data_IF_804332055188
#
_entry.id   IF_804332055188
#
_cell.length_a   1.000
_cell.length_b   1.000
_cell.length_c   1.000
_cell.angle_alpha   90.00
_cell.angle_beta   90.00
_cell.angle_gamma   90.00
#
_symmetry.space_group_name_H-M   'P 1'
#
loop_
_entity.id
_entity.type
_entity.pdbx_description
1 polymer ?
#
# COMPACT_ATOMS: atom_id res chain seq x y z
N UNK A 1 -5.15 -8.36 24.22
CA UNK A 1 -3.86 -8.72 24.11
C UNK A 1 -3.96 -9.96 23.21
N UNK A 2 -3.32 -9.37 22.23
CA UNK A 2 -2.73 -10.16 21.33
C UNK A 2 -1.35 -9.82 21.01
N UNK A 3 -0.30 -10.38 21.21
CA UNK A 3 0.93 -10.20 20.85
C UNK A 3 2.17 -11.21 20.73
N UNK A 4 1.51 -12.45 20.95
CA UNK A 4 3.04 -13.33 20.98
C UNK A 4 2.79 -14.52 19.83
N UNK A 5 1.84 -14.56 19.24
CA UNK A 5 2.05 -15.70 18.03
C UNK A 5 2.91 -15.95 16.83
N UNK A 6 3.31 -15.67 16.38
CA UNK A 6 4.20 -15.73 15.62
C UNK A 6 5.66 -15.69 15.92
N UNK A 7 5.61 -15.34 17.27
CA UNK A 7 7.63 -15.56 17.96
C UNK A 7 7.72 -17.44 18.21
N UNK A 8 6.72 -18.27 18.54
CA UNK A 8 6.91 -19.61 18.28
C UNK A 8 7.89 -20.35 17.62
N UNK A 9 7.25 -19.90 16.05
CA UNK A 9 7.90 -20.45 14.84
C UNK A 9 9.44 -19.77 15.13
N UNK A 10 9.81 -18.99 15.21
CA UNK A 10 11.33 -18.47 15.87
C UNK A 10 11.46 -19.28 16.59
N UNK A 11 11.86 -20.35 17.53
CA UNK A 11 12.29 -21.03 18.56
C UNK A 11 12.56 -21.88 17.77
N UNK A 12 12.15 -22.21 16.88
CA UNK A 12 12.56 -23.49 15.65
C UNK A 12 13.18 -23.37 14.70
N UNK A 13 13.52 -22.33 14.55
CA UNK A 13 14.21 -21.81 13.42
C UNK A 13 14.58 -19.98 13.40
N UNK A 14 15.66 -20.19 13.46
CA UNK A 14 16.34 -19.07 14.79
C UNK A 14 16.57 -17.56 13.70
N UNK A 15 15.74 -18.11 12.35
CA UNK A 15 16.20 -16.92 11.28
C UNK A 15 15.14 -15.82 10.76
N UNK A 16 14.20 -16.36 11.42
CA UNK A 16 12.67 -15.88 11.20
C UNK A 16 12.69 -14.73 12.45
N UNK A 17 12.70 -13.03 11.81
CA UNK A 17 12.09 -12.09 12.11
C UNK A 17 10.93 -11.96 11.64
N UNK A 18 9.56 -11.53 12.50
CA UNK A 18 8.66 -11.27 12.23
C UNK A 18 8.19 -9.69 12.59
N UNK A 19 8.07 -8.90 11.41
CA UNK A 19 7.47 -7.27 12.02
C UNK A 19 6.04 -7.29 12.45
N UNK A 20 6.32 -6.35 14.06
CA UNK A 20 5.14 -6.10 14.25
C UNK A 20 4.55 -4.88 13.71
N UNK A 21 3.09 -4.70 12.99
CA UNK A 21 2.65 -3.30 12.71
C UNK A 21 2.55 -2.63 14.11
N UNK A 22 2.89 -1.47 13.70
CA UNK A 22 2.59 -0.05 14.62
C UNK A 22 3.45 0.22 15.82
N UNK A 23 4.72 -0.49 15.78
CA UNK A 23 5.97 -0.31 16.61
C UNK A 23 7.21 0.34 15.80
N UNK A 24 7.78 1.84 15.97
CA UNK A 24 8.64 1.88 15.97
C UNK A 24 9.81 1.28 16.86
N UNK A 25 10.17 0.25 16.79
CA UNK A 25 11.36 0.10 17.56
C UNK A 25 12.70 0.18 17.25
N UNK A 26 13.21 1.32 18.19
CA UNK A 26 14.46 1.56 17.51
C UNK A 26 16.15 1.17 17.83
N UNK A 27 15.82 -0.52 17.91
CA UNK A 27 17.27 -1.17 17.84
C UNK A 27 16.74 -2.19 16.42
N UNK A 28 17.57 -1.53 15.70
CA UNK A 28 17.52 -2.69 14.31
C UNK A 28 18.75 -3.06 14.56
N UNK A 29 18.88 -4.33 14.19
CA UNK A 29 20.31 -5.22 14.25
C UNK A 29 20.40 -5.25 13.29
N UNK A 30 22.27 -5.18 12.50
CA UNK A 30 21.89 -5.17 11.37
C UNK A 30 21.71 -6.11 9.81
N UNK A 31 21.09 -5.63 9.36
CA UNK A 31 20.72 -6.43 7.83
C UNK A 31 19.34 -7.38 8.30
N UNK A 32 18.67 -7.48 9.53
CA UNK A 32 17.98 -8.52 9.50
C UNK A 32 16.59 -8.57 8.37
N UNK A 33 16.52 -9.48 7.66
CA UNK A 33 15.73 -9.47 6.54
C UNK A 33 14.13 -10.34 6.76
N UNK A 34 13.09 -9.18 6.62
CA UNK A 34 11.73 -9.75 7.06
C UNK A 34 11.05 -10.82 5.46
N UNK A 35 10.58 -11.70 6.72
CA UNK A 35 10.16 -12.46 5.95
C UNK A 35 8.10 -12.47 5.99
N UNK A 36 7.85 -11.93 6.59
CA UNK A 36 6.15 -11.46 7.22
C UNK A 36 6.20 -10.39 7.35
N UNK A 37 4.75 -9.47 6.86
CA UNK A 37 4.62 -8.45 7.20
C UNK A 37 3.10 -8.53 7.91
N UNK A 38 2.71 -7.83 9.35
CA UNK A 38 1.14 -8.14 9.92
C UNK A 38 0.22 -6.92 9.74
N UNK A 39 -0.64 -7.24 9.24
CA UNK A 39 -1.68 -6.07 10.39
C UNK A 39 -2.97 -6.67 10.96
N UNK A 40 -3.88 -5.67 11.85
CA UNK A 40 -4.88 -6.26 12.96
C UNK A 40 -5.73 -4.84 12.21
N UNK A 41 -7.47 -5.44 12.67
CA UNK A 41 -8.36 -4.26 12.34
C UNK A 41 -8.96 -5.08 13.76
N UNK A 42 -9.58 -4.16 14.73
CA UNK A 42 -10.64 -4.20 15.90
C UNK A 42 -11.80 -4.08 15.68
N UNK A 43 -12.51 -4.82 15.65
CA UNK A 43 -14.29 -3.88 15.68
C UNK A 43 -14.77 -4.72 17.20
N UNK A 44 -16.13 -4.85 16.99
CA UNK A 44 -16.84 -5.46 18.31
C UNK A 44 -18.00 -5.64 16.98
N UNK A 45 -17.97 -7.15 17.90
CA UNK A 45 -17.30 -7.62 18.53
C UNK A 45 -15.94 -8.79 18.61
N UNK A 46 -15.90 -8.45 17.10
CA UNK A 46 -14.82 -9.43 16.65
C UNK A 46 -13.22 -8.44 16.43
N UNK A 47 -11.52 -9.11 16.79
CA UNK A 47 -10.54 -8.64 16.18
C UNK A 47 -10.19 -9.88 15.24
N UNK A 48 -9.23 -8.70 14.14
CA UNK A 48 -9.16 -9.68 12.59
C UNK A 48 -7.50 -9.29 12.98
N UNK A 49 -6.61 -10.28 13.05
CA UNK A 49 -5.44 -10.29 12.39
C UNK A 49 -4.49 -11.16 11.50
N UNK A 50 -3.78 -10.34 10.35
CA UNK A 50 -3.56 -10.96 9.45
C UNK A 50 -1.79 -10.66 9.22
N UNK A 51 -1.73 -11.57 8.46
CA UNK A 51 0.01 -11.79 8.40
C UNK A 51 0.04 -12.47 6.76
N UNK A 52 1.08 -12.37 5.76
CA UNK A 52 2.34 -12.51 4.90
C UNK A 52 3.08 -13.24 5.19
N UNK A 53 3.28 -14.34 4.53
CA UNK A 53 4.54 -15.08 5.01
C UNK A 53 5.43 -15.31 3.55
N UNK A 54 6.33 -14.84 3.24
CA UNK A 54 7.42 -14.63 1.75
C UNK A 54 8.11 -16.47 1.80
N UNK A 55 7.46 -17.32 1.15
CA UNK A 55 7.64 -18.75 1.35
C UNK A 55 8.60 -18.89 0.09
N UNK A 56 8.18 -18.20 -1.10
CA UNK A 56 8.87 -18.47 -2.41
C UNK A 56 8.41 -17.06 -3.47
N UNK A 57 8.02 -16.45 -2.71
CA UNK A 57 7.98 -15.13 -3.91
C UNK A 57 8.77 -14.40 -4.42
N UNK A 58 7.68 -13.94 -5.92
CA UNK A 58 8.68 -13.45 -6.92
C UNK A 58 9.69 -11.96 -6.41
N UNK A 59 10.63 -11.76 -5.68
CA UNK A 59 11.18 -10.94 -5.26
C UNK A 59 11.14 -9.64 -6.02
N UNK A 60 11.73 -10.09 -7.40
CA UNK A 60 11.65 -9.12 -8.62
C UNK A 60 9.69 -8.32 -9.18
N UNK A 61 9.26 -9.01 -9.31
CA UNK A 61 7.52 -8.83 -9.50
C UNK A 61 7.64 -7.96 -7.89
N UNK A 62 7.45 -8.19 -7.30
CA UNK A 62 7.60 -7.81 -5.53
C UNK A 62 7.87 -6.34 -5.34
N UNK A 63 8.86 -5.87 -6.46
CA UNK A 63 9.70 -4.84 -5.95
C UNK A 63 9.28 -3.97 -6.92
N UNK A 64 8.79 -4.22 -7.95
CA UNK A 64 8.66 -3.62 -9.27
C UNK A 64 7.35 -3.22 -8.76
N UNK A 65 6.40 -4.30 -8.26
CA UNK A 65 4.87 -3.34 -8.04
C UNK A 65 4.69 -2.40 -7.03
N UNK A 66 5.99 -2.46 -6.08
CA UNK A 66 5.77 -1.14 -5.12
C UNK A 66 6.49 -0.29 -5.04
N UNK A 67 6.96 -0.13 -6.76
CA UNK A 67 7.80 1.16 -6.93
C UNK A 67 7.09 2.77 -7.05
N UNK A 68 7.48 3.79 -6.37
CA UNK A 68 6.39 4.84 -6.63
C UNK A 68 7.06 5.77 -7.43
N UNK A 69 6.21 6.42 -8.27
CA UNK A 69 6.97 7.40 -9.01
C UNK A 69 7.80 8.77 -7.93
N UNK A 70 8.91 9.38 -8.53
CA UNK A 70 9.62 10.58 -7.95
C UNK A 70 8.37 11.50 -8.33
N UNK A 71 7.60 11.60 -7.40
CA UNK A 71 6.95 12.97 -7.38
C UNK A 71 6.27 13.18 -5.85
N UNK A 72 6.40 14.33 -5.68
CA UNK A 72 6.07 15.00 -3.93
C UNK A 72 4.37 14.93 -3.85
N UNK A 73 4.11 13.62 -3.23
CA UNK A 73 2.97 13.56 -2.78
C UNK A 73 2.38 14.09 -1.46
N UNK A 74 1.56 15.21 -0.85
CA UNK A 74 1.10 15.89 0.41
C UNK A 74 -0.06 14.97 0.91
N UNK A 75 0.25 14.14 1.45
CA UNK A 75 -1.43 13.37 2.09
C UNK A 75 -1.35 13.10 3.93
N UNK A 76 -1.94 12.65 4.47
CA UNK A 76 -2.73 12.10 6.05
C UNK A 76 -2.21 10.79 5.64
N UNK A 77 -1.79 9.94 4.62
CA UNK A 77 -1.67 8.54 4.58
C UNK A 77 -0.86 7.98 5.41
N UNK A 78 -0.37 6.73 5.77
CA UNK A 78 0.11 6.22 6.23
C UNK A 78 1.44 5.47 5.85
N UNK A 79 2.66 6.37 5.37
CA UNK A 79 3.56 5.56 4.72
C UNK A 79 3.75 4.24 4.82
N UNK A 80 4.20 3.61 3.51
CA UNK A 80 5.10 2.01 3.77
C UNK A 80 6.44 2.48 4.28
N UNK A 81 7.09 1.65 5.18
CA UNK A 81 8.40 1.08 5.53
C UNK A 81 8.64 0.31 5.34
N UNK A 82 9.66 0.61 4.04
CA UNK A 82 10.55 -0.53 3.38
C UNK A 82 11.38 -0.80 4.53
N UNK A 83 11.58 -2.53 3.67
CA UNK A 83 12.51 -2.94 4.30
C UNK A 83 12.99 -4.23 3.46
N UNK A 84 14.76 -4.63 3.62
CA UNK A 84 14.48 -5.65 3.24
C UNK A 84 14.07 -7.36 3.54
N UNK A 85 13.82 -7.57 2.33
CA UNK A 85 13.08 -8.93 2.37
C UNK A 85 14.13 -10.57 2.38
N UNK A 86 13.22 -11.39 2.53
CA UNK A 86 13.76 -12.60 2.25
C UNK A 86 12.88 -14.18 2.10
N UNK A 87 12.70 -15.13 1.06
CA UNK A 87 11.85 -16.10 1.47
C UNK A 87 12.55 -16.86 2.08
N UNK A 88 11.52 -17.68 2.69
CA UNK A 88 11.82 -19.37 3.32
C UNK A 88 12.70 -19.94 2.66
N UNK A 89 12.61 -20.26 1.51
CA UNK A 89 13.10 -20.92 0.27
C UNK A 89 14.39 -20.80 0.17
N UNK A 90 15.10 -19.17 0.50
CA UNK A 90 16.50 -19.02 0.61
C UNK A 90 17.41 -19.30 1.69
N UNK A 91 16.41 -20.15 3.00
CA UNK A 91 16.89 -20.46 3.86
C UNK A 91 16.91 -21.53 4.45
N UNK A 92 15.89 -22.51 3.78
CA UNK A 92 15.50 -24.23 3.44
C UNK A 92 15.28 -24.41 2.12
N UNK A 93 15.69 -24.53 1.02
CA UNK A 93 15.00 -25.67 -0.32
C UNK A 93 14.31 -25.81 -0.53
N UNK A 94 14.01 -27.26 0.64
CA UNK A 94 12.62 -27.63 0.69
C UNK A 94 11.56 -27.29 1.24
N UNK A 95 11.52 -26.30 1.68
CA UNK A 95 9.95 -25.05 1.81
C UNK A 95 9.45 -25.21 0.59
N UNK A 96 8.10 -25.60 0.67
CA UNK A 96 7.24 -25.29 -0.22
C UNK A 96 5.80 -24.75 0.27
N UNK A 97 5.14 -24.28 -0.49
CA UNK A 97 3.50 -23.45 -0.33
C UNK A 97 2.90 -24.24 0.44
N UNK A 98 2.78 -25.73 0.10
CA UNK A 98 1.68 -26.55 0.89
C UNK A 98 2.56 -27.25 2.08
N UNK A 99 3.81 -27.40 1.96
CA UNK A 99 3.92 -27.79 3.50
C UNK A 99 3.83 -26.72 4.55
N UNK A 100 4.03 -25.50 4.27
CA UNK A 100 3.99 -24.43 5.16
C UNK A 100 2.24 -23.95 5.42
N UNK A 101 1.46 -24.42 4.45
CA UNK A 101 -0.05 -24.28 5.03
C UNK A 101 0.00 -25.33 6.05
N UNK A 102 0.37 -26.71 5.48
CA UNK A 102 0.05 -27.53 6.26
C UNK A 102 0.33 -27.73 8.15
N UNK A 103 1.82 -27.28 7.64
CA UNK A 103 2.81 -26.96 8.94
C UNK A 103 2.00 -25.68 9.92
N UNK A 104 1.75 -24.64 9.52
CA UNK A 104 0.62 -23.53 10.29
C UNK A 104 -0.99 -24.20 10.65
N UNK A 105 -1.21 -24.19 9.98
CA UNK A 105 -2.69 -25.21 10.49
C UNK A 105 -2.56 -26.35 11.71
N UNK A 106 -1.65 -27.27 11.33
CA UNK A 106 -1.37 -27.91 12.29
C UNK A 106 -1.01 -26.98 13.27
N UNK A 107 0.28 -26.21 13.85
CA UNK A 107 0.42 -25.59 14.27
C UNK A 107 -0.63 -24.68 15.61
N UNK A 108 -1.54 -23.96 14.61
CA UNK A 108 -2.88 -24.07 14.86
C UNK A 108 -3.91 -25.03 15.60
N UNK A 109 -3.80 -25.72 14.90
CA UNK A 109 -4.89 -26.56 15.64
C UNK A 109 -4.88 -27.38 16.83
N UNK A 110 -3.29 -27.77 17.36
CA UNK A 110 -2.68 -28.31 18.07
C UNK A 110 -1.84 -27.35 19.61
N UNK A 111 -2.67 -25.78 19.23
CA UNK A 111 -2.33 -24.82 20.49
C UNK A 111 -3.66 -24.44 20.88
N UNK A 112 -3.57 -24.41 22.21
CA UNK A 112 -5.02 -23.69 23.04
C UNK A 112 -5.31 -22.33 22.45
N UNK A 113 -5.94 -21.92 22.57
CA UNK A 113 -6.56 -20.51 21.70
C UNK A 113 -6.33 -19.65 22.87
N UNK A 114 -6.09 -20.16 24.30
CA UNK A 114 -6.15 -19.35 25.45
C UNK A 114 -5.05 -19.33 25.96
N UNK A 115 -4.23 -20.39 26.10
CA UNK A 115 -2.83 -20.84 27.18
C UNK A 115 -1.49 -20.60 26.12
N UNK A 116 -2.04 -20.22 24.88
CA UNK A 116 -0.89 -20.80 23.60
C UNK A 116 0.09 -21.61 24.05
N UNK A 117 -0.49 -22.76 24.56
CA UNK A 117 0.41 -24.03 24.72
C UNK A 117 -0.09 -24.85 24.01
N UNK A 118 1.06 -25.80 23.37
CA UNK A 118 1.02 -26.94 22.27
C UNK A 118 0.69 -28.09 23.82
N UNK A 119 -0.69 -28.48 22.98
CA UNK A 119 -1.82 -29.46 23.47
C UNK A 119 -1.27 -31.10 22.49
N UNK A 120 -0.60 -30.74 21.52
CA UNK A 120 -0.38 -31.96 20.73
C UNK A 120 -1.70 -32.34 20.01
N UNK A 121 -1.31 -33.69 19.74
CA UNK A 121 -2.40 -34.45 19.17
C UNK A 121 -3.83 -34.43 19.84
N UNK A 122 -3.91 -34.83 21.53
CA UNK A 122 -4.95 -34.22 22.34
C UNK A 122 -5.80 -33.33 21.84
N UNK A 123 -5.06 -32.24 21.73
CA UNK A 123 -5.71 -30.79 21.53
C UNK A 123 -6.38 -30.72 19.64
N UNK A 124 -5.82 -31.69 19.18
CA UNK A 124 -5.75 -31.79 17.48
C UNK A 124 -6.66 -32.12 17.24
N UNK A 125 -7.13 -33.42 18.22
CA UNK A 125 -8.48 -34.42 17.86
C UNK A 125 -10.08 -33.96 18.82
N UNK A 126 -9.56 -32.40 19.40
CA UNK A 126 -10.56 -31.78 20.07
C UNK A 126 -11.43 -30.86 18.93
N UNK A 127 -10.24 -30.48 17.70
CA UNK A 127 -10.49 -29.58 16.69
C UNK A 127 -10.88 -30.20 15.49
N UNK A 128 -12.00 -29.66 14.87
CA UNK A 128 -12.82 -30.29 13.81
C UNK A 128 -11.59 -30.17 12.14
N UNK A 129 -10.30 -30.41 12.38
CA UNK A 129 -9.48 -30.38 11.38
C UNK A 129 -9.92 -29.41 10.35
N UNK A 130 -8.76 -29.15 9.59
CA UNK A 130 -8.90 -28.64 8.21
C UNK A 130 -10.16 -28.19 6.97
N UNK A 131 -10.67 -27.20 7.43
CA UNK A 131 -12.29 -27.29 6.65
C UNK A 131 -11.98 -26.18 5.33
N UNK A 132 -12.42 -27.31 4.23
CA UNK A 132 -12.37 -26.38 2.92
C UNK A 132 -13.68 -25.14 3.38
N UNK A 133 -13.41 -24.55 2.25
CA UNK A 133 -14.44 -23.91 2.15
C UNK A 133 -14.71 -23.31 0.62
N UNK A 134 -16.12 -23.54 0.48
CA UNK A 134 -16.68 -23.27 -1.18
C UNK A 134 -17.37 -21.50 -1.17
N UNK A 135 -16.99 -20.70 -1.41
CA UNK A 135 -16.77 -19.08 -1.54
C UNK A 135 -18.10 -18.71 -2.42
N UNK A 136 -19.32 -19.55 -2.56
CA UNK A 136 -20.75 -18.82 -3.15
C UNK A 136 -21.30 -18.71 -2.48
N UNK A 137 -22.59 -17.95 -2.90
CA UNK A 137 -23.59 -16.85 -1.90
C UNK A 137 -24.41 -18.11 -2.11
N UNK A 138 -24.74 -19.46 -2.11
CA UNK A 138 -25.10 -20.34 -1.22
C UNK A 138 -24.91 -20.79 -0.12
N UNK A 139 -23.53 -20.77 0.04
CA UNK A 139 -22.45 -20.58 1.33
C UNK A 139 -22.27 -19.53 2.19
N UNK A 140 -22.31 -18.61 1.14
CA UNK A 140 -21.84 -17.52 2.25
C UNK A 140 -22.92 -15.86 1.70
N UNK A 141 -23.64 -16.00 1.86
CA UNK A 141 -24.81 -14.83 1.34
C UNK A 141 -24.04 -13.77 1.63
N UNK A 142 -24.38 -12.94 0.62
CA UNK A 142 -23.50 -11.38 0.18
C UNK A 142 -21.58 -11.43 -0.20
N UNK A 143 -21.53 -12.70 -0.62
CA UNK A 143 -20.18 -12.94 -0.99
C UNK A 143 -19.91 -12.27 -2.53
N UNK A 144 -21.45 -12.06 -3.18
CA UNK A 144 -20.77 -11.43 -4.60
C UNK A 144 -20.81 -10.17 -4.59
N UNK A 145 -22.04 -9.51 -3.44
CA UNK A 145 -21.91 -8.13 -3.52
C UNK A 145 -20.48 -7.34 -2.76
N UNK A 146 -20.28 -8.06 -1.33
CA UNK A 146 -18.75 -8.10 -1.04
C UNK A 146 -17.48 -7.95 -1.84
N UNK A 147 -17.86 -8.99 -2.84
CA UNK A 147 -16.37 -9.20 -3.95
C UNK A 147 -16.84 -7.86 -5.01
N UNK A 148 -17.76 -7.38 -5.19
CA UNK A 148 -18.38 -6.50 -6.56
C UNK A 148 -17.96 -4.75 -6.03
N UNK A 149 -17.86 -4.77 -4.29
CA UNK A 149 -18.38 -3.78 -4.00
C UNK A 149 -16.66 -3.58 -3.16
N UNK A 150 -15.64 -4.44 -3.03
CA UNK A 150 -14.13 -4.44 -3.38
C UNK A 150 -13.26 -4.48 -4.47
N UNK A 151 -13.92 -4.80 -5.38
CA UNK A 151 -13.53 -4.74 -7.07
C UNK A 151 -13.94 -3.31 -7.33
N UNK A 152 -14.89 -2.30 -6.49
CA UNK A 152 -15.06 -1.27 -6.86
C UNK A 152 -14.09 0.22 -7.31
N UNK A 153 -14.55 1.19 -8.02
CA UNK A 153 -13.59 2.32 -8.20
C UNK A 153 -13.46 2.90 -6.71
N UNK A 154 -14.51 2.86 -6.18
CA UNK A 154 -15.15 3.58 -4.76
C UNK A 154 -14.28 2.64 -3.71
N UNK A 155 -14.00 1.99 -3.87
CA UNK A 155 -13.18 1.02 -2.84
C UNK A 155 -12.07 0.83 -2.83
N UNK A 156 -11.75 0.77 -4.63
CA UNK A 156 -10.18 0.20 -4.40
C UNK A 156 -8.88 1.78 -4.52
N UNK A 157 -9.90 2.46 -5.66
CA UNK A 157 -8.93 4.08 -5.42
C UNK A 157 -9.52 4.88 -4.84
N UNK A 158 -10.84 4.86 -4.50
CA UNK A 158 -11.72 5.81 -4.18
C UNK A 158 -11.69 6.00 -2.30
N UNK A 159 -11.33 5.10 -1.49
CA UNK A 159 -11.34 5.05 -0.38
C UNK A 159 -9.93 5.38 -0.14
N UNK A 160 -8.89 5.94 -0.94
CA UNK A 160 -7.64 6.30 -0.79
C UNK A 160 -8.12 7.83 -0.19
N UNK A 161 -6.96 8.67 1.40
CA UNK A 161 -7.10 9.83 2.13
C UNK A 161 -7.20 10.94 0.74
N UNK A 162 -7.61 12.02 0.93
CA UNK A 162 -7.71 13.33 0.03
C UNK A 162 -5.94 13.69 0.04
N UNK A 163 -5.18 13.42 -1.07
CA UNK A 163 -3.93 14.45 -1.23
C UNK A 163 -3.58 15.02 -2.19
N UNK A 164 -2.61 15.75 -2.52
CA UNK A 164 -2.21 16.35 -3.27
C UNK A 164 -0.73 16.01 -4.18
N UNK A 165 -0.39 16.69 -5.87
CA UNK A 165 0.61 16.34 -6.35
C UNK A 165 1.23 17.51 -6.71
N UNK A 166 2.33 17.36 -6.49
CA UNK A 166 3.35 18.88 -7.09
C UNK A 166 4.27 18.24 -7.80
N UNK A 167 4.40 18.74 -8.90
CA UNK A 167 5.35 18.15 -10.27
C UNK A 167 6.10 19.67 -10.57
N UNK A 168 7.07 19.61 -11.26
CA UNK A 168 7.89 20.88 -11.60
C UNK A 168 7.51 20.83 -13.15
N UNK A 169 7.38 21.92 -13.54
CA UNK A 169 7.30 22.07 -15.00
C UNK A 169 8.30 23.05 -15.72
N UNK A 170 8.98 22.40 -16.50
CA UNK A 170 9.82 23.06 -17.59
C UNK A 170 9.30 23.71 -18.78
N UNK A 171 9.27 25.31 -18.86
CA UNK A 171 7.93 25.58 -20.56
C UNK A 171 8.85 25.58 -21.47
N UNK A 172 8.47 25.41 -22.74
CA UNK A 172 9.25 25.89 -24.01
C UNK A 172 9.95 27.28 -23.85
N UNK A 173 11.41 27.52 -24.73
CA UNK A 173 11.68 28.91 -25.10
C UNK A 173 12.49 29.14 -23.56
N UNK A 174 12.59 28.36 -22.46
CA UNK A 174 13.03 29.29 -21.08
C UNK A 174 14.51 29.80 -21.25
N UNK A 175 14.78 30.70 -21.98
CA UNK A 175 16.63 31.19 -21.64
C UNK A 175 16.52 32.14 -20.17
N UNK A 176 15.50 31.86 -19.36
CA UNK A 176 15.62 32.31 -17.92
C UNK A 176 15.59 31.81 -17.19
N UNK A 177 14.88 30.26 -17.36
CA UNK A 177 15.45 29.09 -16.53
C UNK A 177 14.16 29.30 -15.50
N UNK A 178 12.80 29.67 -15.78
CA UNK A 178 11.41 29.90 -14.70
C UNK A 178 10.71 28.31 -14.69
N UNK A 179 11.25 27.60 -13.31
CA UNK A 179 10.58 26.38 -13.21
C UNK A 179 8.81 26.83 -12.46
N UNK A 180 7.71 25.98 -13.46
CA UNK A 180 6.09 25.88 -12.27
C UNK A 180 6.14 24.84 -11.56
N UNK A 181 5.48 25.17 -10.88
CA UNK A 181 4.57 23.80 -10.48
C UNK A 181 3.70 23.65 -10.29
N UNK A 182 3.15 22.28 -10.80
CA UNK A 182 1.65 22.23 -11.06
C UNK A 182 1.19 21.38 -9.56
N UNK A 183 -0.07 21.90 -9.37
CA UNK A 183 -0.42 21.25 -8.17
C UNK A 183 -1.82 20.36 -8.44
N UNK A 184 -2.01 19.69 -7.93
CA UNK A 184 -3.31 18.78 -8.37
C UNK A 184 -3.71 17.99 -7.16
N UNK A 185 -5.04 18.03 -6.84
CA UNK A 185 -5.78 17.67 -5.65
C UNK A 185 -6.65 17.03 -5.85
N UNK A 186 -6.49 15.91 -5.14
CA UNK A 186 -7.00 14.08 -5.48
C UNK A 186 -7.64 14.11 -4.43
N UNK A 187 -8.99 13.33 -4.92
CA UNK A 187 -10.27 13.25 -4.03
C UNK A 187 -11.09 12.00 -4.50
N UNK A 188 -11.05 11.22 -3.56
CA UNK A 188 -11.95 9.50 -4.33
C UNK A 188 -11.30 9.28 -5.43
N UNK A 189 -10.12 9.53 -5.81
CA UNK A 189 -9.26 8.89 -6.92
C UNK A 189 -9.43 9.99 -8.12
N UNK A 190 -10.14 11.67 -8.28
CA UNK A 190 -10.23 11.94 -8.98
C UNK A 190 -9.81 13.06 -8.96
N UNK A 191 -9.31 14.06 -10.07
CA UNK A 191 -8.48 15.11 -9.84
C UNK A 191 -9.49 16.50 -9.74
N UNK A 192 -9.71 16.71 -8.70
CA UNK A 192 -10.82 18.12 -8.32
C UNK A 192 -10.11 19.30 -8.34
N UNK A 193 -9.16 20.09 -8.32
CA UNK A 193 -8.35 20.65 -8.77
C UNK A 193 -7.05 20.88 -9.03
N UNK A 194 -6.86 21.79 -9.85
CA UNK A 194 -5.66 21.95 -11.06
C UNK A 194 -5.22 23.34 -10.40
N UNK A 195 -3.49 23.38 -10.73
CA UNK A 195 -3.37 24.75 -10.04
C UNK A 195 -1.58 25.03 -10.35
N UNK A 196 -1.28 26.00 -11.01
CA UNK A 196 -0.44 26.55 -11.12
C UNK A 196 0.07 27.27 -10.04
N UNK A 197 1.62 27.11 -9.47
CA UNK A 197 2.24 28.09 -8.44
C UNK A 197 3.50 28.59 -9.61
N UNK A 198 3.59 29.66 -9.27
CA UNK A 198 4.56 30.69 -9.85
C UNK A 198 6.24 30.78 -9.38
N UNK A 199 7.54 30.65 -9.64
CA UNK A 199 8.73 30.15 -8.99
C UNK A 199 8.92 31.32 -7.62
N UNK A 200 8.38 32.50 -8.34
CA UNK A 200 8.35 34.27 -6.96
C UNK A 200 7.23 34.23 -6.32
N UNK A 201 6.24 33.47 -6.54
CA UNK A 201 4.82 33.92 -6.00
C UNK A 201 3.96 32.77 -5.01
N UNK A 202 3.61 32.44 -3.96
CA UNK A 202 2.66 31.80 -3.29
C UNK A 202 1.26 31.29 -4.04
N UNK A 203 1.49 32.44 -4.98
CA UNK A 203 -0.11 32.69 -5.60
C UNK A 203 -0.53 31.04 -6.49
N UNK A 204 -1.52 30.48 -6.28
CA UNK A 204 -2.23 29.50 -7.02
C UNK A 204 -2.85 29.64 -8.08
N UNK A 205 -2.36 29.59 -9.39
CA UNK A 205 -3.26 30.34 -10.26
C UNK A 205 -4.18 29.00 -10.83
N UNK A 206 -5.72 29.01 -10.96
CA UNK A 206 -6.31 28.09 -11.26
C UNK A 206 -6.27 28.00 -12.68
N UNK A 207 -6.19 26.08 -13.11
CA UNK A 207 -5.86 25.34 -14.35
C UNK A 207 -7.45 25.48 -14.92
N UNK A 208 -8.45 25.96 -15.75
CA UNK A 208 -8.93 25.53 -16.07
C UNK A 208 -9.34 23.97 -17.25
N UNK A 209 -9.12 23.09 -17.26
CA UNK A 209 -9.55 22.12 -18.36
C UNK A 209 -10.56 20.68 -18.06
N UNK A 210 -10.72 20.46 -19.10
CA UNK A 210 -11.76 19.13 -19.13
C UNK A 210 -10.83 18.00 -18.38
N UNK A 211 -9.99 18.02 -18.00
CA UNK A 211 -9.74 17.01 -17.03
C UNK A 211 -9.84 17.54 -15.68
N UNK A 212 -10.58 17.85 -15.42
CA UNK A 212 -10.89 18.26 -14.18
C UNK A 212 -12.08 17.55 -13.72
N UNK A 213 -12.18 16.85 -12.34
CA UNK A 213 -13.18 15.87 -12.55
C UNK A 213 -12.56 14.29 -13.15
N UNK A 214 -11.98 14.32 -14.06
CA UNK A 214 -11.37 12.92 -14.26
C UNK A 214 -10.49 12.04 -13.51
N UNK A 215 -9.89 10.87 -13.57
CA UNK A 215 -9.61 9.79 -12.39
C UNK A 215 -7.98 10.25 -12.81
N UNK A 216 -7.50 10.64 -11.74
CA UNK A 216 -5.66 10.66 -11.73
C UNK A 216 -5.22 9.37 -11.83
N UNK A 217 -4.74 9.29 -12.83
CA UNK A 217 -3.76 8.17 -13.92
C UNK A 217 -2.41 8.89 -14.14
N UNK A 218 -1.85 8.29 -14.79
CA UNK A 218 -0.59 8.99 -15.59
C UNK A 218 -1.00 9.33 -16.84
N UNK A 219 -1.61 9.14 -17.52
CA UNK A 219 -2.39 9.54 -18.94
C UNK A 219 -2.63 10.97 -18.94
N UNK A 220 -3.77 10.54 -17.78
CA UNK A 220 -4.37 12.52 -17.84
C UNK A 220 -3.42 13.68 -17.28
N UNK A 221 -2.33 13.03 -16.10
CA UNK A 221 -1.71 13.83 -15.62
C UNK A 221 -0.62 14.33 -16.97
N UNK A 222 -0.09 13.48 -17.81
CA UNK A 222 0.54 13.47 -18.99
C UNK A 222 0.07 14.72 -19.63
N UNK A 223 -1.05 14.64 -20.15
CA UNK A 223 -1.86 15.44 -20.41
C UNK A 223 -2.57 16.53 -20.34
N UNK A 224 -2.00 16.80 -18.51
CA UNK A 224 -2.27 18.08 -18.56
C UNK A 224 -1.04 18.65 -18.63
N UNK A 225 0.43 18.32 -18.07
CA UNK A 225 1.50 18.49 -18.55
C UNK A 225 1.71 19.09 -19.80
N UNK A 226 1.43 18.36 -20.81
CA UNK A 226 2.18 18.38 -22.12
C UNK A 226 1.20 19.56 -22.76
N UNK A 227 -0.12 19.80 -22.18
CA UNK A 227 -0.93 20.97 -22.45
C UNK A 227 -0.42 22.08 -21.97
N UNK A 228 0.39 22.50 -20.94
CA UNK A 228 1.07 23.06 -20.31
C UNK A 228 2.72 23.87 -20.71
N UNK A 229 3.37 22.69 -21.15
CA UNK A 229 4.51 22.61 -21.91
C UNK A 229 4.51 23.62 -23.29
N UNK A 230 3.16 23.72 -23.84
CA UNK A 230 3.08 24.04 -25.06
C UNK A 230 2.55 25.75 -25.16
N UNK A 231 2.31 26.17 -23.38
CA UNK A 231 2.31 27.69 -23.61
C UNK A 231 3.57 28.13 -23.30
N UNK A 232 3.56 29.48 -24.33
CA UNK A 232 5.19 30.13 -24.18
C UNK A 232 5.57 30.57 -22.86
N UNK A 233 6.79 31.33 -22.44
CA UNK A 233 7.14 31.95 -21.85
C UNK A 233 6.56 33.55 -21.87
N UNK A 234 6.46 33.72 -22.89
CA UNK A 234 5.70 35.40 -23.42
C UNK A 234 4.57 35.32 -22.76
N UNK A 235 3.63 34.45 -22.88
CA UNK A 235 1.76 34.28 -22.54
C UNK A 235 1.67 34.28 -21.01
N UNK A 236 2.50 33.53 -20.23
CA UNK A 236 2.67 33.46 -18.78
C UNK A 236 2.98 34.75 -18.03
N UNK A 237 4.13 35.43 -18.49
CA UNK A 237 4.66 36.74 -18.15
C UNK A 237 3.47 38.18 -18.78
N UNK A 238 2.95 38.18 -19.92
CA UNK A 238 1.67 38.81 -19.94
C UNK A 238 0.76 38.42 -19.17
N UNK A 239 0.33 37.63 -18.52
CA UNK A 239 -0.30 37.20 -17.90
C UNK A 239 -0.51 37.88 -16.52
N UNK A 240 0.61 37.48 -16.07
CA UNK A 240 1.11 38.20 -14.74
C UNK A 240 1.55 39.73 -14.32
N UNK A 241 1.64 39.94 -15.61
CA UNK A 241 1.99 41.66 -15.78
C UNK A 241 0.64 42.40 -15.62
N UNK A 242 -0.82 41.75 -16.20
CA UNK A 242 -2.36 41.66 -16.31
C UNK A 242 -3.21 41.53 -15.20
N UNK A 243 -2.61 41.28 -14.23
CA UNK A 243 -3.21 41.49 -12.42
C UNK A 243 -2.89 42.06 -11.47
N UNK A 244 -2.29 42.97 -12.14
CA UNK A 244 -1.84 43.49 -11.10
C UNK A 244 -3.04 45.04 -11.01
#
# INVERSE_FOLDING_TARGET
MVRLNIVQLTKRVPLIQFRKGGSALTNKPAASQQISGTAAKLGRPNAYHHCTILATANKLHLSESLVKEKVNYISRATASVPSPIRNLADVNRNVNVQQLLSAVGYEYLRTAATSLEDGGSTQTMNQRGFQLINPTEKWFPGINELRANFSSWDWVIGKTPKFTVEKELELKGNESGMKLKLNVEVEAGLMTKISLQLPQSEQLVPVVTPLQGQAYNEQNLNGIMDALKLVSTSNVQQAMNGSI
#
